data_IF_229530746466
#
_entry.id   IF_229530746466
#
_cell.length_a   1.000
_cell.length_b   1.000
_cell.length_c   1.000
_cell.angle_alpha   90.00
_cell.angle_beta   90.00
_cell.angle_gamma   90.00
#
_symmetry.space_group_name_H-M   'P 1'
#
loop_
_entity.id
_entity.type
_entity.pdbx_description
1 polymer ?
#
# COMPACT_ATOMS: atom_id res chain seq x y z
N UNK A 1 7.90 32.55 3.41
CA UNK A 1 8.20 31.69 3.86
C UNK A 1 7.77 30.69 2.65
N UNK A 2 8.33 30.50 1.67
CA UNK A 2 7.55 29.32 0.48
C UNK A 2 7.86 27.92 1.47
N UNK A 3 6.86 27.38 1.74
CA UNK A 3 6.44 26.11 1.99
C UNK A 3 7.52 24.90 1.23
N UNK A 4 7.74 24.25 1.74
CA UNK A 4 8.95 23.12 0.81
C UNK A 4 8.14 22.16 0.45
N UNK A 5 7.31 21.68 -0.65
CA UNK A 5 7.05 20.25 -1.08
C UNK A 5 7.68 19.31 -0.74
N UNK A 6 7.40 18.56 0.02
CA UNK A 6 8.48 17.46 -0.28
C UNK A 6 7.70 15.87 -0.08
N UNK A 7 8.27 15.02 -0.81
CA UNK A 7 7.55 13.29 -0.83
C UNK A 7 8.35 12.71 0.02
N UNK A 8 7.57 11.92 1.19
CA UNK A 8 8.04 10.96 2.01
C UNK A 8 7.97 9.34 1.95
N UNK A 9 8.48 8.75 1.49
CA UNK A 9 8.61 7.08 1.10
C UNK A 9 8.73 6.54 2.16
N UNK A 10 7.21 5.59 2.40
CA UNK A 10 6.53 4.84 3.83
C UNK A 10 7.43 2.99 3.12
N UNK A 11 7.69 2.66 3.57
CA UNK A 11 7.42 1.18 3.74
C UNK A 11 6.80 0.52 5.22
N UNK A 12 5.55 0.29 5.04
CA UNK A 12 4.76 -0.44 5.99
C UNK A 12 4.05 -1.44 5.64
N UNK A 13 4.53 -2.22 6.48
CA UNK A 13 3.74 -3.46 6.75
C UNK A 13 2.55 -3.60 6.71
N UNK A 14 2.02 -2.95 7.44
CA UNK A 14 0.44 -3.13 7.74
C UNK A 14 -0.68 -2.42 6.34
N UNK A 15 0.50 -1.31 5.53
CA UNK A 15 -0.04 -0.54 4.54
C UNK A 15 -0.53 -1.87 3.41
N UNK A 16 0.78 -2.83 3.58
CA UNK A 16 1.46 -3.76 2.21
C UNK A 16 0.00 -4.90 2.52
N UNK A 17 0.00 -5.13 3.65
CA UNK A 17 -0.89 -6.40 4.19
C UNK A 17 -2.14 -5.72 3.68
N UNK A 18 -2.71 -4.76 4.36
CA UNK A 18 -4.01 -5.11 4.00
C UNK A 18 -4.56 -4.10 2.41
N UNK A 19 -3.22 -4.12 1.85
CA UNK A 19 -3.55 -3.36 0.29
C UNK A 19 -3.70 -4.95 -0.34
N UNK A 20 -2.84 -5.91 0.55
CA UNK A 20 -2.68 -7.52 -0.23
C UNK A 20 -4.46 -8.03 0.00
N UNK A 21 -4.57 -7.92 1.09
CA UNK A 21 -5.83 -8.61 1.50
C UNK A 21 -6.86 -7.81 0.76
N UNK A 22 -6.96 -6.25 0.40
CA UNK A 22 -8.22 -5.53 -0.06
C UNK A 22 -8.28 -5.72 -1.67
N UNK A 23 -7.06 -5.64 -2.11
CA UNK A 23 -6.31 -6.19 -3.52
C UNK A 23 -7.39 -7.73 -4.17
N UNK A 24 -6.88 -8.54 -3.22
CA UNK A 24 -7.23 -10.22 -3.29
C UNK A 24 -8.76 -10.54 -3.47
N UNK A 25 -9.42 -9.71 -2.56
CA UNK A 25 -11.25 -9.39 -2.72
C UNK A 25 -11.77 -9.08 -3.84
N UNK A 26 -11.25 -8.36 -4.83
CA UNK A 26 -11.66 -7.92 -5.87
C UNK A 26 -13.44 -7.14 -5.71
N UNK A 27 -13.46 -6.87 -4.54
CA UNK A 27 -14.71 -6.38 -4.39
C UNK A 27 -14.90 -4.50 -5.08
N UNK A 28 -13.83 -3.94 -5.83
CA UNK A 28 -13.62 -2.83 -6.15
C UNK A 28 -13.10 -3.29 -7.86
N UNK A 29 -14.05 -2.30 -9.05
CA UNK A 29 -14.06 -2.41 -10.06
C UNK A 29 -11.97 -2.31 -10.92
N UNK A 30 -11.77 -1.78 -9.98
CA UNK A 30 -10.18 -1.22 -10.25
C UNK A 30 -9.30 -2.18 -9.22
N UNK A 31 -9.47 -3.22 -9.03
CA UNK A 31 -8.82 -4.09 -8.20
C UNK A 31 -7.84 -4.69 -9.52
N UNK A 32 -6.27 -4.96 -8.89
CA UNK A 32 -5.52 -5.48 -9.70
C UNK A 32 -5.27 -6.64 -9.98
N UNK A 33 -6.05 -7.18 -10.90
CA UNK A 33 -6.50 -8.71 -11.60
C UNK A 33 -5.40 -8.96 -11.94
N UNK A 34 -3.99 -8.31 -12.73
CA UNK A 34 -2.76 -8.47 -13.06
C UNK A 34 -2.14 -9.09 -11.76
N UNK A 35 -2.28 -7.97 -10.53
CA UNK A 35 -1.10 -8.43 -9.33
C UNK A 35 -1.78 -9.74 -8.81
N UNK A 36 -3.11 -9.83 -8.42
CA UNK A 36 -3.60 -11.19 -8.26
C UNK A 36 -2.90 -12.30 -8.66
N UNK A 37 -2.99 -12.44 -9.84
CA UNK A 37 -2.64 -13.22 -10.57
C UNK A 37 -1.15 -13.71 -10.99
N UNK A 38 -0.61 -13.04 -10.70
CA UNK A 38 0.97 -12.79 -10.43
C UNK A 38 1.06 -13.38 -8.81
N UNK A 39 0.68 -13.06 -7.66
CA UNK A 39 0.73 -13.83 -6.76
C UNK A 39 0.49 -15.21 -6.46
N UNK A 40 -0.85 -15.49 -7.08
CA UNK A 40 -1.39 -17.14 -7.23
C UNK A 40 -0.64 -18.03 -8.16
N UNK A 41 0.45 -17.32 -9.08
CA UNK A 41 1.67 -18.49 -9.66
C UNK A 41 2.00 -18.75 -9.31
N UNK A 42 2.84 -17.76 -8.14
CA UNK A 42 4.18 -17.92 -7.68
C UNK A 42 3.31 -18.81 -6.15
N UNK A 43 2.23 -18.27 -5.26
CA UNK A 43 2.01 -18.56 -4.05
C UNK A 43 1.02 -19.92 -4.55
N UNK A 44 0.95 -20.47 -4.88
CA UNK A 44 -0.31 -21.29 -5.47
C UNK A 44 -1.71 -20.81 -5.34
N UNK A 45 -2.93 -21.72 -5.79
CA UNK A 45 -4.23 -21.14 -6.06
C UNK A 45 -4.62 -20.93 -4.16
N UNK A 46 -5.99 -20.13 -4.73
CA UNK A 46 -6.86 -19.90 -3.10
C UNK A 46 -6.89 -21.06 -2.67
N UNK A 47 -6.62 -21.33 -1.08
CA UNK A 47 -7.14 -22.55 0.13
C UNK A 47 -8.81 -21.88 -0.12
N UNK A 48 -9.75 -23.28 0.42
CA UNK A 48 -10.55 -22.81 0.96
C UNK A 48 -10.88 -21.78 1.97
N UNK A 49 -10.44 -21.73 2.86
CA UNK A 49 -10.53 -20.75 4.09
C UNK A 49 -10.12 -19.04 3.72
N UNK A 50 -8.69 -19.37 2.81
CA UNK A 50 -8.73 -17.69 2.19
C UNK A 50 -10.15 -17.13 1.47
N UNK A 51 -10.36 -18.01 0.43
CA UNK A 51 -12.13 -17.77 -0.12
C UNK A 51 -12.59 -17.01 0.87
N UNK A 52 -13.04 -17.61 1.71
CA UNK A 52 -14.53 -17.82 2.57
C UNK A 52 -14.12 -16.52 3.40
N UNK A 53 -12.74 -15.90 4.10
CA UNK A 53 -11.93 -14.97 4.16
C UNK A 53 -12.31 -13.58 3.22
N UNK A 54 -12.37 -14.44 2.27
CA UNK A 54 -12.58 -13.08 1.33
C UNK A 54 -13.72 -12.73 1.09
N UNK A 55 -14.78 -13.53 1.34
CA UNK A 55 -15.99 -13.33 1.29
C UNK A 55 -16.14 -12.41 2.13
N UNK A 56 -16.11 -12.80 3.49
CA UNK A 56 -16.28 -12.15 4.53
C UNK A 56 -15.95 -10.86 4.99
N UNK A 57 -14.56 -10.87 4.37
CA UNK A 57 -14.15 -8.86 4.04
C UNK A 57 -15.20 -8.37 3.18
N UNK A 58 -15.29 -8.53 2.20
CA UNK A 58 -16.36 -8.32 0.71
C UNK A 58 -17.48 -7.75 1.68
N UNK A 59 -18.27 -8.89 2.57
CA UNK A 59 -19.12 -8.51 3.12
C UNK A 59 -19.30 -6.81 4.64
N UNK A 60 -18.04 -7.49 5.23
CA UNK A 60 -17.50 -6.39 5.82
C UNK A 60 -17.13 -4.55 5.20
N UNK A 61 -16.92 -4.97 4.17
CA UNK A 61 -16.53 -3.66 3.17
C UNK A 61 -17.58 -3.28 2.71
N UNK A 62 -18.63 -3.92 2.44
CA UNK A 62 -20.05 -3.53 2.30
C UNK A 62 -20.81 -3.12 3.48
N UNK A 63 -20.89 -3.46 4.34
CA UNK A 63 -20.67 -3.17 5.53
C UNK A 63 -20.28 -1.34 5.56
N UNK A 64 -19.06 -0.88 5.33
CA UNK A 64 -18.47 0.43 6.16
C UNK A 64 -18.60 1.25 4.87
N UNK A 65 -19.05 1.08 3.10
CA UNK A 65 -18.95 1.39 1.95
C UNK A 65 -20.81 2.56 2.83
N UNK A 66 -21.56 1.37 2.77
CA UNK A 66 -23.32 1.84 3.67
C UNK A 66 -23.19 2.90 4.92
N UNK A 67 -22.14 2.12 5.73
CA UNK A 67 -22.17 3.46 6.86
C UNK A 67 -21.13 4.77 6.49
N UNK A 68 -20.79 4.72 5.35
CA UNK A 68 -19.96 6.20 4.57
C UNK A 68 -18.39 6.56 5.50
N UNK A 69 -18.30 4.58 6.22
CA UNK A 69 -17.07 4.74 6.81
C UNK A 69 -15.38 3.95 6.61
N UNK A 70 -15.63 3.28 5.04
CA UNK A 70 -14.92 2.88 4.37
C UNK A 70 -13.29 3.60 4.01
N UNK A 71 -13.45 4.68 4.01
CA UNK A 71 -12.27 5.65 3.87
C UNK A 71 -11.50 5.97 5.02
N UNK A 72 -11.90 6.11 6.57
CA UNK A 72 -11.82 6.22 7.32
C UNK A 72 -11.04 4.96 8.04
N UNK A 73 -11.73 3.79 7.25
CA UNK A 73 -11.01 2.39 7.73
C UNK A 73 -9.60 2.37 6.83
N UNK A 74 -10.18 2.44 5.24
CA UNK A 74 -9.21 2.57 4.71
C UNK A 74 -7.54 3.07 5.22
N UNK A 75 -7.63 4.10 5.10
CA UNK A 75 -7.21 4.99 5.91
C UNK A 75 -5.83 4.88 7.00
N UNK A 76 -6.98 3.92 7.93
CA UNK A 76 -5.79 3.44 9.25
C UNK A 76 -4.78 2.39 9.13
N UNK A 77 -4.74 2.24 7.85
CA UNK A 77 -3.51 1.00 7.58
C UNK A 77 -2.68 1.67 6.82
N UNK A 78 -2.83 3.32 6.46
CA UNK A 78 -1.97 4.12 6.08
C UNK A 78 -1.26 4.99 6.63
N UNK A 79 -0.79 4.72 8.42
CA UNK A 79 0.02 5.57 8.81
C UNK A 79 1.21 5.18 9.15
N UNK A 80 2.07 6.27 9.49
CA UNK A 80 3.44 6.25 9.76
C UNK A 80 3.74 5.50 11.60
N UNK A 81 4.76 4.99 11.58
CA UNK A 81 5.41 5.00 12.88
C UNK A 81 4.11 3.92 13.51
N UNK A 82 2.89 3.23 13.09
CA UNK A 82 2.44 2.63 14.37
C UNK A 82 2.40 0.90 14.62
N UNK A 83 2.31 0.83 15.41
CA UNK A 83 2.08 -0.78 15.83
C UNK A 83 0.89 -1.27 15.50
N UNK A 84 1.04 -2.47 15.86
CA UNK A 84 -0.54 -3.45 15.88
C UNK A 84 -1.47 -2.59 16.73
N UNK A 85 -1.02 -2.39 17.80
CA UNK A 85 -2.10 -1.99 19.01
C UNK A 85 -2.55 -0.77 18.70
N UNK A 86 -2.27 0.49 18.12
CA UNK A 86 -2.32 1.58 17.91
C UNK A 86 -3.58 1.60 16.52
N UNK A 87 -3.55 0.46 15.55
CA UNK A 87 -4.14 0.15 14.48
C UNK A 87 -5.10 -0.07 14.80
N UNK A 88 -5.46 -1.40 16.02
CA UNK A 88 -6.71 -1.91 16.62
C UNK A 88 -7.36 -0.73 17.26
N UNK A 89 -6.59 -0.33 18.18
CA UNK A 89 -7.54 1.10 19.02
C UNK A 89 -7.91 1.90 17.72
N UNK A 90 -7.23 2.40 16.78
CA UNK A 90 -7.74 3.23 15.63
C UNK A 90 -9.50 2.63 14.92
N UNK A 91 -9.31 1.56 15.13
CA UNK A 91 -10.40 0.47 14.62
C UNK A 91 -11.52 0.49 15.42
N UNK A 92 -11.27 0.72 16.69
CA UNK A 92 -12.01 0.52 17.92
C UNK A 92 -13.13 1.70 17.74
N UNK A 93 -12.73 2.78 16.74
CA UNK A 93 -13.84 3.71 16.78
C UNK A 93 -14.52 3.81 15.52
N UNK A 94 -14.54 2.69 14.80
CA UNK A 94 -15.02 2.47 13.49
C UNK A 94 -15.61 1.09 13.08
N UNK A 95 -15.28 -0.13 13.67
CA UNK A 95 -15.95 -1.05 13.84
C UNK A 95 -16.63 -1.81 15.42
N UNK A 96 -17.34 -2.07 14.58
CA UNK A 96 -18.47 -3.24 16.50
C UNK A 96 -17.42 -4.02 16.56
N UNK A 97 -17.57 -4.32 17.75
CA UNK A 97 -16.96 -5.77 18.44
C UNK A 97 -16.82 -6.87 17.62
N UNK A 98 -17.97 -7.39 17.47
CA UNK A 98 -18.14 -8.87 15.99
C UNK A 98 -17.41 -7.97 14.75
N UNK A 99 -17.41 -6.94 13.98
CA UNK A 99 -16.77 -6.88 12.79
C UNK A 99 -15.28 -6.79 12.99
N UNK A 100 -14.69 -5.99 14.09
CA UNK A 100 -13.38 -6.38 14.72
C UNK A 100 -12.89 -7.91 14.61
N UNK A 101 -13.48 -8.42 15.24
CA UNK A 101 -13.48 -10.06 15.88
C UNK A 101 -13.57 -10.68 14.18
N UNK A 102 -14.06 -10.58 13.36
CA UNK A 102 -14.31 -11.03 11.92
C UNK A 102 -12.50 -10.62 10.81
N UNK A 103 -12.25 -9.12 11.25
CA UNK A 103 -11.67 -8.55 10.63
C UNK A 103 -10.09 -9.14 10.92
N UNK A 104 -9.95 -9.52 12.73
CA UNK A 104 -8.87 -10.32 13.10
C UNK A 104 -8.33 -11.62 12.49
N UNK A 105 -9.92 -12.35 12.12
CA UNK A 105 -9.72 -14.01 11.60
C UNK A 105 -9.66 -13.80 10.35
N UNK A 106 -10.05 -12.95 9.45
CA UNK A 106 -9.67 -12.55 8.05
C UNK A 106 -8.19 -11.64 8.05
N UNK A 107 -7.45 -11.39 8.71
CA UNK A 107 -5.74 -11.25 8.68
C UNK A 107 -5.30 -12.23 9.13
N UNK A 108 -5.56 -13.38 10.27
CA UNK A 108 -4.79 -14.43 10.57
C UNK A 108 -5.14 -15.48 9.43
N UNK A 109 -5.72 -15.42 9.05
CA UNK A 109 -6.13 -16.38 7.66
C UNK A 109 -5.34 -15.95 6.73
N UNK A 110 -5.03 -14.79 6.46
CA UNK A 110 -4.25 -14.72 5.53
C UNK A 110 -2.39 -14.17 5.74
N UNK A 111 -2.28 -14.05 6.95
CA UNK A 111 -1.14 -13.84 7.66
C UNK A 111 0.54 -14.72 6.97
N UNK A 112 0.42 -15.92 7.15
CA UNK A 112 0.90 -16.90 6.49
C UNK A 112 1.85 -16.62 5.28
N UNK A 113 0.33 -16.74 4.17
CA UNK A 113 0.52 -16.10 2.93
C UNK A 113 1.31 -15.18 2.54
N UNK A 114 0.65 -13.37 3.52
CA UNK A 114 1.65 -12.24 3.16
C UNK A 114 2.72 -12.77 3.91
N UNK A 115 3.29 -13.77 5.07
CA UNK A 115 4.86 -13.36 5.45
C UNK A 115 5.84 -13.92 4.57
N UNK A 116 5.43 -14.62 3.89
CA UNK A 116 6.22 -15.39 3.04
C UNK A 116 6.66 -14.46 1.66
N UNK A 117 5.55 -13.97 1.47
CA UNK A 117 5.58 -12.62 0.26
C UNK A 117 6.89 -11.70 0.71
N UNK A 118 6.42 -10.92 2.00
CA UNK A 118 7.21 -10.08 2.70
C UNK A 118 8.43 -9.69 2.80
N UNK A 119 9.11 -11.01 3.37
CA UNK A 119 9.96 -11.11 3.71
C UNK A 119 10.70 -10.88 2.79
N UNK A 120 10.28 -11.48 0.96
CA UNK A 120 11.22 -11.10 0.22
C UNK A 120 10.74 -9.76 -0.29
N UNK A 121 9.75 -9.19 -0.58
CA UNK A 121 9.60 -8.25 -1.38
C UNK A 121 10.07 -7.04 -0.10
N UNK A 122 10.12 -6.93 1.05
CA UNK A 122 10.61 -6.07 1.95
C UNK A 122 11.70 -5.54 2.02
N UNK A 123 12.97 -5.92 1.77
CA UNK A 123 14.43 -5.71 1.20
C UNK A 123 14.38 -5.64 -0.31
N UNK A 124 13.79 -5.11 -1.12
CA UNK A 124 13.16 -4.48 -1.89
C UNK A 124 12.94 -3.10 -1.88
N UNK A 125 11.29 -3.10 -0.99
CA UNK A 125 10.79 -1.75 -0.85
C UNK A 125 11.58 -0.62 -0.15
N UNK A 126 12.37 -1.25 0.84
CA UNK A 126 14.21 -0.84 1.62
C UNK A 126 14.54 -0.38 0.61
N UNK A 127 15.27 -0.91 -0.72
CA UNK A 127 16.01 -0.52 -1.59
C UNK A 127 15.44 1.07 -1.83
N UNK A 128 14.35 0.78 -2.70
CA UNK A 128 13.62 1.64 -3.53
C UNK A 128 13.63 3.03 -2.89
N UNK A 129 13.01 2.81 -1.46
CA UNK A 129 12.87 3.99 -0.47
C UNK A 129 14.43 4.61 -0.70
N UNK A 130 15.24 4.18 -0.55
CA UNK A 130 16.80 4.74 -0.65
C UNK A 130 16.87 5.62 -2.12
N UNK A 131 16.51 4.86 -3.10
CA UNK A 131 16.73 5.19 -4.18
C UNK A 131 15.79 6.32 -4.90
N UNK A 132 14.49 6.09 -4.29
CA UNK A 132 13.28 7.28 -4.71
C UNK A 132 13.66 8.56 -3.59
N UNK A 133 14.26 8.61 -2.15
CA UNK A 133 14.85 9.60 -1.62
C UNK A 133 16.16 10.03 -1.99
N UNK A 134 16.95 9.42 -2.64
CA UNK A 134 18.21 10.31 -3.24
C UNK A 134 17.57 10.81 -4.52
N UNK A 135 16.80 10.29 -5.51
CA UNK A 135 16.44 10.64 -6.50
C UNK A 135 15.63 11.96 -6.24
N UNK A 136 14.62 12.17 -5.02
CA UNK A 136 13.91 13.64 -5.08
C UNK A 136 14.62 14.67 -4.22
N UNK A 137 16.15 14.15 -3.22
CA UNK A 137 16.98 15.20 -3.25
C UNK A 137 17.98 15.66 -4.59
N UNK A 138 18.29 14.59 -5.21
CA UNK A 138 18.81 15.12 -6.23
C UNK A 138 18.55 16.02 -7.76
N UNK A 139 17.08 15.49 -7.73
CA UNK A 139 16.04 16.33 -8.44
C UNK A 139 15.24 17.32 -8.22
N UNK A 140 15.42 17.98 -6.58
CA UNK A 140 14.33 18.79 -5.87
C UNK A 140 13.94 20.02 -6.69
N UNK A 141 14.79 20.81 -7.67
CA UNK A 141 14.25 21.48 -8.37
C UNK A 141 13.39 21.35 -9.57
N UNK A 142 13.88 20.33 -10.19
CA UNK A 142 12.99 19.94 -11.47
C UNK A 142 11.37 19.22 -10.84
N UNK A 143 11.33 18.27 -9.79
CA UNK A 143 10.14 18.28 -8.78
C UNK A 143 9.51 19.78 -8.78
N UNK A 144 9.97 20.47 -7.79
CA UNK A 144 9.07 22.00 -7.45
C UNK A 144 8.18 22.34 -8.55
N UNK A 145 9.43 22.64 -9.95
CA UNK A 145 8.57 23.06 -11.15
C UNK A 145 7.27 22.44 -11.59
N UNK A 146 7.71 20.69 -11.90
CA UNK A 146 6.52 20.21 -11.46
C UNK A 146 5.61 19.89 -10.76
N UNK A 147 5.29 19.96 -9.83
CA UNK A 147 4.52 20.52 -8.68
C UNK A 147 3.88 21.67 -9.14
N UNK A 148 4.60 23.30 -9.17
CA UNK A 148 4.31 23.78 -9.94
C UNK A 148 3.19 24.41 -10.98
N UNK A 149 3.48 23.68 -12.07
CA UNK A 149 2.85 23.26 -12.83
C UNK A 149 1.37 22.60 -13.03
N UNK A 150 1.52 21.30 -11.82
CA UNK A 150 0.35 20.33 -11.90
C UNK A 150 -0.56 21.41 -11.05
N UNK A 151 0.03 22.71 -9.89
CA UNK A 151 -0.84 23.18 -8.92
C UNK A 151 -1.76 24.38 -10.21
N UNK A 152 -0.97 24.95 -10.98
CA UNK A 152 -1.74 25.27 -12.08
C UNK A 152 -2.73 24.69 -12.91
N UNK A 153 -2.14 23.64 -13.65
CA UNK A 153 -2.98 22.91 -14.64
C UNK A 153 -4.50 22.30 -13.53
N UNK A 154 -4.33 22.12 -12.41
CA UNK A 154 -5.34 21.47 -11.93
C UNK A 154 -6.32 22.56 -11.01
N UNK A 155 -5.84 23.96 -10.98
CA UNK A 155 -6.47 25.32 -10.47
C UNK A 155 -6.40 24.56 -9.17
N UNK A 156 -5.64 24.20 -8.10
CA UNK A 156 -5.68 24.50 -6.51
C UNK A 156 -4.89 25.40 -6.10
N UNK A 157 -5.58 26.10 -5.04
CA UNK A 157 -5.04 27.02 -4.13
C UNK A 157 -4.09 26.74 -3.61
N UNK A 158 -3.66 25.83 -3.31
CA UNK A 158 -2.67 25.14 -2.89
C UNK A 158 -2.21 23.63 -2.75
N UNK A 159 -0.31 23.44 -2.66
CA UNK A 159 -0.50 21.95 -2.29
C UNK A 159 -0.04 21.42 -1.20
N UNK A 160 -0.30 20.23 -0.39
CA UNK A 160 0.00 20.32 0.52
C UNK A 160 1.77 20.03 0.80
N UNK A 161 2.08 20.32 1.92
CA UNK A 161 3.83 20.99 2.47
C UNK A 161 4.80 19.29 2.00
N UNK A 162 3.95 18.19 2.88
CA UNK A 162 4.39 16.83 2.28
C UNK A 162 2.98 15.93 2.20
N UNK A 163 3.29 15.34 1.22
CA UNK A 163 2.71 13.74 0.77
C UNK A 163 3.79 12.77 1.16
N UNK A 164 2.28 12.05 2.06
CA UNK A 164 3.19 10.60 2.17
C UNK A 164 3.25 9.47 1.05
N UNK A 165 3.83 8.65 0.46
CA UNK A 165 4.02 8.00 -0.80
C UNK A 165 4.37 6.20 0.10
N UNK A 166 3.90 5.48 0.24
CA UNK A 166 3.33 3.95 1.02
C UNK A 166 3.69 3.06 -0.62
N UNK A 167 4.85 2.63 -0.19
CA UNK A 167 5.83 1.69 -1.18
C UNK A 167 4.57 0.32 -1.02
N UNK A 168 4.00 -0.41 -1.85
CA UNK A 168 3.61 -1.28 -2.15
C UNK A 168 4.76 -2.54 -3.30
N UNK A 169 4.24 -3.50 -2.22
CA UNK A 169 5.22 -4.40 -2.85
C UNK A 169 4.97 -4.71 -4.49
N UNK A 170 5.13 -5.21 -5.31
CA UNK A 170 4.88 -5.76 -6.47
C UNK A 170 5.19 -6.81 -6.79
N UNK A 171 4.33 -8.26 -7.30
CA UNK A 171 5.13 -9.27 -7.71
C UNK A 171 6.04 -9.34 -8.38
N UNK A 172 5.73 -8.15 -9.53
CA UNK A 172 6.47 -8.33 -10.76
C UNK A 172 8.15 -7.33 -10.01
N UNK A 173 8.90 -7.84 -10.81
CA UNK A 173 10.06 -7.62 -10.56
C UNK A 173 10.98 -6.30 -11.30
N UNK A 174 11.04 -6.15 -12.17
CA UNK A 174 11.18 -4.94 -13.49
C UNK A 174 9.88 -4.15 -13.49
N UNK A 175 8.72 -3.72 -13.07
CA UNK A 175 7.91 -2.77 -13.34
C UNK A 175 7.11 -1.98 -12.08
N UNK A 176 7.01 -0.89 -12.07
CA UNK A 176 6.38 0.01 -11.32
C UNK A 176 4.70 0.30 -12.28
N UNK A 177 3.52 -0.64 -11.06
CA UNK A 177 2.47 -0.66 -12.23
C UNK A 177 1.43 0.35 -10.93
N UNK A 178 1.33 1.48 -11.37
CA UNK A 178 0.06 1.90 -11.05
C UNK A 178 0.08 2.94 -9.38
N UNK A 179 -0.88 3.36 -9.07
CA UNK A 179 -0.62 3.89 -7.47
C UNK A 179 -2.41 4.16 -7.58
N UNK A 180 -2.27 4.87 -6.45
CA UNK A 180 -3.70 4.77 -5.79
C UNK A 180 -3.53 5.81 -4.83
N UNK A 181 -4.87 6.63 -4.69
CA UNK A 181 -4.93 7.65 -3.49
C UNK A 181 -5.74 7.12 -2.22
N UNK A 182 -5.14 7.67 -1.63
CA UNK A 182 -5.74 7.00 -0.19
C UNK A 182 -6.48 8.11 0.39
N UNK A 183 -5.91 9.34 0.65
CA UNK A 183 -6.22 10.78 1.41
C UNK A 183 -5.31 11.91 0.46
N UNK A 184 -5.96 12.75 0.12
CA UNK A 184 -5.73 13.98 -0.10
C UNK A 184 -3.83 13.91 -0.08
N UNK A 185 -3.61 13.90 1.32
CA UNK A 185 -1.95 14.03 1.41
C UNK A 185 -1.16 12.31 1.20
N UNK A 186 -1.77 11.19 1.12
CA UNK A 186 -1.21 10.08 1.16
C UNK A 186 -1.66 9.17 -0.46
N UNK A 187 -0.88 9.02 -0.54
CA UNK A 187 -0.52 7.75 -2.10
C UNK A 187 0.04 6.58 -1.95
N UNK A 188 -0.08 5.43 -2.53
CA UNK A 188 0.59 4.17 -2.79
C UNK A 188 1.17 3.90 -4.06
N UNK A 189 2.30 3.77 -4.18
CA UNK A 189 3.06 3.03 -5.28
C UNK A 189 3.22 1.80 -5.42
N UNK A 190 2.75 0.84 -5.97
CA UNK A 190 3.32 -0.31 -6.32
C UNK A 190 4.94 -0.77 -7.29
N UNK A 191 6.45 -1.05 -6.77
CA UNK A 191 7.42 -0.93 -7.11
C UNK A 191 7.82 -2.25 -7.06
N UNK A 192 8.17 -2.33 -8.11
CA UNK A 192 9.42 -3.65 -8.15
C UNK A 192 10.93 -2.93 -8.46
N UNK A 193 12.12 -4.06 -8.02
CA UNK A 193 12.90 -3.67 -7.59
C UNK A 193 13.52 -2.05 -8.64
N UNK A 194 13.62 -0.97 -7.97
CA UNK A 194 14.54 -0.03 -8.49
C UNK A 194 16.19 0.06 -9.14
N UNK A 195 16.37 0.03 -10.35
CA UNK A 195 17.63 0.07 -10.81
C UNK A 195 18.30 -1.51 -10.99
N UNK A 196 18.24 -2.04 -11.28
CA UNK A 196 18.89 -3.41 -10.96
C UNK A 196 20.08 -3.78 -11.22
N UNK A 197 20.57 -2.21 -11.31
CA UNK A 197 22.97 -2.20 -11.17
C UNK A 197 23.51 -2.21 -9.98
N UNK A 198 22.88 -2.29 -8.48
CA UNK A 198 24.00 -3.15 -7.69
C UNK A 198 24.17 -4.32 -7.60
N UNK A 199 25.25 -4.25 -7.11
CA UNK A 199 25.98 -5.62 -7.35
C UNK A 199 26.03 -6.50 -6.49
N UNK A 200 24.72 -6.48 -5.32
CA UNK A 200 24.53 -7.01 -4.24
C UNK A 200 22.79 -7.64 -4.40
N UNK A 201 22.23 -8.11 -4.97
CA UNK A 201 21.21 -8.59 -5.14
C UNK A 201 21.06 -9.41 -6.05
N UNK A 202 21.66 -9.31 -7.23
CA UNK A 202 21.65 -10.91 -7.89
C UNK A 202 21.11 -12.23 -7.06
N UNK A 203 21.33 -11.96 -6.11
CA UNK A 203 21.19 -13.57 -5.04
C UNK A 203 19.80 -13.48 -4.36
N UNK A 204 18.97 -12.37 -4.64
CA UNK A 204 17.63 -12.32 -3.91
C UNK A 204 16.70 -12.62 -4.62
N UNK A 205 16.56 -12.59 -6.12
CA UNK A 205 15.75 -12.70 -6.93
C UNK A 205 15.75 -13.97 -7.78
N UNK A 206 16.47 -14.76 -7.46
CA UNK A 206 16.21 -16.59 -8.46
C UNK A 206 16.35 -17.48 -7.49
N UNK A 207 15.44 -17.40 -6.51
CA UNK A 207 14.41 -18.49 -5.69
C UNK A 207 12.98 -17.66 -5.22
#
# INVERSE_FOLDING_TARGET
MYHRFSLKFIVSRWANFYFFVDNFSEHVEYARKRYNQAFLVRLGPLKQKERTALVQYCGLVKTLEAHKTYQIFNATFYQQRINQAQIWKSLERILTEKERQVLKRIFMVWENRFSKTWRRHYPILKHNRLVLNEYCKKNHSVLREAFKRLKAFYGVESIPAQAEVYLIMMPLTVYTQGGRKIVHTKISLETGLLNPHPPHLENVLLL
#
